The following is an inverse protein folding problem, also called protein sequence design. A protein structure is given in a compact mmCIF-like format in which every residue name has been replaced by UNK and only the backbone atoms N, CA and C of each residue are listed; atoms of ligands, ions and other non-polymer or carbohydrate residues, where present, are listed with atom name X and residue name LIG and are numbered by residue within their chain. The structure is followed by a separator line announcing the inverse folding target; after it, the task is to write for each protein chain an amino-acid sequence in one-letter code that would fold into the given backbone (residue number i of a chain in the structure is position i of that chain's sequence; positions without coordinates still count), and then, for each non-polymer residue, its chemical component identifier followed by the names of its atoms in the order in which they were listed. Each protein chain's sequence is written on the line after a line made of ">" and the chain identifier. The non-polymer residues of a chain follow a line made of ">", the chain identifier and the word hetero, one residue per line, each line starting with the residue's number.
data_IF_903091497084
#
_entry.id   IF_903091497084
#
_cell.length_a   1.000
_cell.length_b   1.000
_cell.length_c   1.000
_cell.angle_alpha   90.00
_cell.angle_beta   90.00
_cell.angle_gamma   90.00
#
_symmetry.space_group_name_H-M   'P 1'
#
loop_
_entity.id
_entity.type
_entity.pdbx_description
1 polymer ?
#
# COMPACT_ATOMS: atom_id res chain seq x y z
N UNK A 1 -34.00 9.08 -9.22
CA UNK A 1 -33.25 9.53 -7.95
C UNK A 1 -32.98 11.26 -7.28
N UNK A 2 -33.24 11.56 -6.37
CA UNK A 2 -33.23 12.74 -5.71
C UNK A 2 -31.92 13.52 -5.94
N UNK A 3 -31.64 14.58 -6.28
CA UNK A 3 -30.50 15.22 -6.59
C UNK A 3 -29.57 15.09 -4.90
N UNK A 4 -28.98 14.67 -4.64
CA UNK A 4 -28.00 14.82 -3.61
C UNK A 4 -27.49 16.84 -3.08
N UNK A 5 -28.10 16.86 -1.99
CA UNK A 5 -27.79 18.13 -1.55
C UNK A 5 -26.43 18.52 -1.63
N UNK A 6 -26.28 20.00 -1.70
CA UNK A 6 -24.66 19.97 -1.68
C UNK A 6 -23.87 19.96 -0.76
N UNK A 7 -24.48 20.38 0.64
CA UNK A 7 -23.62 20.28 1.71
C UNK A 7 -23.25 18.53 2.10
N UNK A 8 -24.71 17.41 1.73
CA UNK A 8 -23.90 15.97 1.08
C UNK A 8 -23.06 15.89 0.55
N UNK A 9 -22.81 16.30 -0.52
CA UNK A 9 -22.01 16.50 -1.68
C UNK A 9 -20.48 16.70 -1.09
N UNK A 10 -20.38 17.59 -0.14
CA UNK A 10 -19.37 18.58 0.29
C UNK A 10 -18.97 17.45 1.46
N UNK A 11 -19.42 16.71 2.20
CA UNK A 11 -19.33 15.77 3.48
C UNK A 11 -18.58 14.70 2.46
N UNK A 12 -19.37 13.81 1.62
CA UNK A 12 -18.99 12.95 0.52
C UNK A 12 -17.21 13.13 0.74
N UNK A 13 -16.94 14.16 -0.64
CA UNK A 13 -15.85 15.11 -0.61
C UNK A 13 -14.61 14.43 0.50
N UNK A 14 -15.43 14.82 0.99
CA UNK A 14 -13.92 15.28 2.48
C UNK A 14 -14.42 14.13 3.17
N UNK A 15 -14.59 12.95 3.39
CA UNK A 15 -15.04 11.95 4.19
C UNK A 15 -13.71 11.21 3.45
N UNK A 16 -14.09 10.70 1.88
CA UNK A 16 -13.33 10.26 0.96
C UNK A 16 -12.01 10.69 1.08
N UNK A 17 -11.66 11.83 1.08
CA UNK A 17 -10.26 12.46 0.91
C UNK A 17 -9.46 12.53 1.92
N UNK A 18 -10.05 12.27 3.23
CA UNK A 18 -9.80 11.70 4.53
C UNK A 18 -9.25 10.00 4.79
N UNK A 19 -9.59 9.64 2.93
CA UNK A 19 -9.09 8.03 2.91
C UNK A 19 -10.46 6.90 3.80
N UNK A 20 -11.78 7.87 4.47
CA UNK A 20 -13.08 6.72 4.71
C UNK A 20 -12.92 5.81 3.32
N UNK A 21 -13.48 4.92 3.85
CA UNK A 21 -13.89 3.66 2.71
C UNK A 21 -15.40 4.48 2.30
N UNK A 22 -15.78 3.87 0.92
CA UNK A 22 -17.67 4.21 0.17
C UNK A 22 -18.33 3.48 1.41
N UNK A 23 -18.54 2.82 1.80
CA UNK A 23 -18.67 1.99 2.97
C UNK A 23 -19.23 2.74 4.42
N UNK A 24 -18.15 3.46 4.67
CA UNK A 24 -18.17 4.00 6.18
C UNK A 24 -18.66 5.53 5.70
N UNK A 25 -18.31 5.74 4.62
CA UNK A 25 -19.31 7.41 3.98
C UNK A 25 -20.75 7.25 4.22
N UNK A 26 -20.86 6.07 3.45
CA UNK A 26 -22.90 5.71 3.54
C UNK A 26 -23.02 5.49 4.91
N UNK A 27 -22.63 4.62 5.54
CA UNK A 27 -22.92 4.77 6.92
C UNK A 27 -23.11 5.86 8.00
N UNK A 28 -21.93 7.14 7.40
CA UNK A 28 -21.87 8.03 8.14
C UNK A 28 -22.74 9.39 7.72
N UNK A 29 -23.38 9.33 6.08
CA UNK A 29 -23.98 9.82 5.57
C UNK A 29 -25.62 9.81 6.01
N UNK A 30 -25.69 8.29 6.55
CA UNK A 30 -27.02 8.08 7.04
C UNK A 30 -27.07 8.40 8.43
N UNK A 31 -26.29 8.43 9.21
CA UNK A 31 -25.97 9.12 10.64
C UNK A 31 -26.49 10.54 11.13
N UNK A 32 -25.82 11.19 9.87
CA UNK A 32 -25.23 12.53 9.93
C UNK A 32 -26.61 13.41 9.33
N UNK A 33 -27.32 13.10 8.24
CA UNK A 33 -27.95 13.32 7.17
C UNK A 33 -29.19 12.72 7.57
N UNK A 34 -29.50 11.82 7.67
CA UNK A 34 -30.54 10.81 7.84
C UNK A 34 -30.95 10.54 6.06
N UNK A 35 -29.90 10.07 5.22
CA UNK A 35 -30.22 9.97 4.14
C UNK A 35 -29.23 8.73 3.47
N UNK A 36 -30.31 7.43 2.93
CA UNK A 36 -30.03 6.63 2.83
C UNK A 36 -28.98 6.83 0.88
N UNK A 37 -27.71 6.77 0.96
CA UNK A 37 -27.34 6.51 0.05
C UNK A 37 -25.91 5.45 -0.47
N UNK A 38 -26.18 5.19 -1.54
CA UNK A 38 -25.50 3.63 -2.37
C UNK A 38 -23.81 4.02 -2.02
N UNK A 39 -23.14 3.07 -2.43
CA UNK A 39 -22.06 2.92 -2.24
C UNK A 39 -21.81 3.25 -3.72
N UNK A 40 -21.57 2.75 -4.77
CA UNK A 40 -22.05 3.59 -6.29
C UNK A 40 -21.92 5.00 -6.49
N UNK A 41 -22.76 5.61 -6.23
CA UNK A 41 -23.01 7.36 -5.55
C UNK A 41 -22.07 7.53 -4.91
N UNK A 42 -21.36 7.10 -3.35
CA UNK A 42 -20.77 7.74 -3.03
C UNK A 42 -19.05 7.38 -3.57
N UNK A 43 -19.07 6.50 -4.49
CA UNK A 43 -17.84 5.76 -5.49
C UNK A 43 -17.67 7.55 -6.54
N UNK A 44 -18.69 8.08 -7.28
CA UNK A 44 -19.08 9.18 -8.72
C UNK A 44 -18.51 10.62 -7.79
N UNK A 45 -18.16 10.26 -6.29
CA UNK A 45 -17.61 11.65 -5.37
C UNK A 45 -15.84 11.27 -5.43
N UNK A 46 -15.67 10.11 -6.10
CA UNK A 46 -13.85 9.90 -5.27
C UNK A 46 -13.35 10.41 -6.93
N UNK A 47 -12.55 11.39 -7.00
CA UNK A 47 -11.71 11.67 -8.14
C UNK A 47 -10.90 10.67 -8.73
N UNK A 48 -9.99 9.91 -7.78
CA UNK A 48 -9.40 9.12 -8.00
C UNK A 48 -9.69 7.97 -8.71
N UNK A 49 -11.26 7.70 -8.39
CA UNK A 49 -12.05 6.51 -9.05
C UNK A 49 -12.10 6.77 -10.97
N UNK A 50 -12.39 6.03 -11.38
CA UNK A 50 -12.89 5.77 -12.95
C UNK A 50 -14.54 6.33 -12.56
N UNK A 51 -15.09 5.97 -11.65
CA UNK A 51 -16.67 6.56 -11.31
C UNK A 51 -16.54 7.75 -11.67
N UNK A 52 -15.49 8.75 -10.91
CA UNK A 52 -15.60 10.16 -10.53
C UNK A 52 -15.07 11.01 -11.36
N UNK A 53 -14.34 10.15 -12.55
CA UNK A 53 -13.55 11.24 -13.73
C UNK A 53 -14.80 12.56 -14.14
N UNK A 54 -15.83 12.30 -13.92
CA UNK A 54 -17.18 13.02 -14.27
C UNK A 54 -17.44 14.31 -13.34
N UNK A 55 -16.44 14.30 -12.25
CA UNK A 55 -17.11 15.10 -11.18
C UNK A 55 -16.54 16.68 -11.41
N UNK A 56 -17.53 17.90 -11.26
CA UNK A 56 -17.21 18.99 -11.32
C UNK A 56 -15.93 19.47 -10.44
N UNK A 57 -15.43 20.43 -11.24
CA UNK A 57 -13.96 21.02 -10.44
C UNK A 57 -14.27 21.80 -9.58
N UNK A 58 -15.02 22.20 -9.02
CA UNK A 58 -15.25 23.04 -7.45
C UNK A 58 -14.93 21.57 -6.24
N UNK A 59 -15.40 20.06 -6.74
CA UNK A 59 -15.63 19.06 -5.70
C UNK A 59 -13.94 18.71 -6.49
N UNK A 60 -13.63 18.28 -7.18
CA UNK A 60 -11.94 17.72 -7.49
C UNK A 60 -11.04 18.89 -6.47
N UNK A 61 -11.10 19.95 -6.43
CA UNK A 61 -10.15 20.89 -5.94
C UNK A 61 -10.80 21.08 -4.49
N UNK A 62 -12.23 20.55 -4.55
CA UNK A 62 -12.25 20.54 -2.19
C UNK A 62 -11.68 19.25 -1.75
N UNK A 63 -11.45 18.00 -3.00
CA UNK A 63 -11.16 16.78 -2.38
C UNK A 63 -9.43 16.89 -1.89
N UNK A 64 -9.08 17.48 -2.76
CA UNK A 64 -7.71 17.61 -3.16
C UNK A 64 -6.55 18.52 -1.80
N UNK A 65 -7.84 19.47 -1.59
CA UNK A 65 -7.41 20.60 -0.31
C UNK A 65 -7.57 19.71 0.93
N UNK A 66 -8.64 19.12 1.01
CA UNK A 66 -8.74 18.17 1.98
C UNK A 66 -8.00 17.50 2.68
N UNK A 67 -7.31 16.71 1.32
CA UNK A 67 -6.70 15.42 1.31
C UNK A 67 -5.12 15.65 1.10
N UNK A 68 -4.94 16.88 1.13
CA UNK A 68 -3.56 18.16 1.45
C UNK A 68 -3.21 18.18 2.79
N UNK A 69 -4.07 18.86 3.54
CA UNK A 69 -4.69 19.29 5.08
C UNK A 69 -4.36 18.08 5.68
N UNK A 70 -5.37 16.91 5.39
CA UNK A 70 -5.26 15.74 6.02
C UNK A 70 -3.92 14.87 5.81
N UNK A 71 -3.25 15.02 5.34
CA UNK A 71 -1.93 14.13 4.77
C UNK A 71 -0.67 15.43 5.77
N UNK A 72 -0.71 16.42 5.87
CA UNK A 72 -0.38 17.61 6.91
C UNK A 72 0.03 17.49 8.30
N UNK A 73 -1.44 17.67 8.64
CA UNK A 73 -1.75 17.22 9.81
C UNK A 73 -1.45 16.12 10.24
N UNK A 74 -1.60 14.57 9.81
CA UNK A 74 -1.19 13.22 9.85
C UNK A 74 0.25 13.36 9.95
N UNK A 75 0.91 13.97 9.28
CA UNK A 75 2.29 13.78 9.25
C UNK A 75 3.16 14.21 10.52
N UNK A 76 2.56 15.33 11.36
CA UNK A 76 2.69 15.88 12.52
C UNK A 76 2.62 15.01 13.33
N UNK A 77 1.60 13.93 13.43
CA UNK A 77 1.61 12.64 14.51
C UNK A 77 2.62 12.12 14.28
N UNK A 78 3.52 12.24 15.54
CA UNK A 78 4.81 11.25 15.85
C UNK A 78 4.80 9.84 15.26
N UNK A 79 3.69 9.08 15.82
CA UNK A 79 3.30 7.96 15.72
C UNK A 79 3.14 7.23 13.89
N UNK A 80 2.75 8.43 13.15
CA UNK A 80 2.79 8.36 11.60
C UNK A 80 4.15 8.21 11.15
N UNK A 81 5.13 9.07 11.99
CA UNK A 81 6.31 8.80 11.05
C UNK A 81 7.47 7.98 11.48
N UNK A 82 7.45 7.09 10.07
CA UNK A 82 8.19 6.06 10.21
C UNK A 82 9.87 5.88 11.26
N UNK A 83 10.24 7.06 10.86
CA UNK A 83 11.51 7.07 11.85
C UNK A 83 11.05 7.00 13.12
N UNK A 84 10.18 7.56 13.54
CA UNK A 84 10.13 7.68 15.19
C UNK A 84 9.38 6.00 15.80
N UNK A 85 8.67 5.83 14.67
CA UNK A 85 7.95 4.32 14.86
C UNK A 85 9.91 3.64 15.32
N UNK A 86 10.63 3.55 14.31
CA UNK A 86 11.72 2.74 14.24
C UNK A 86 12.34 3.28 15.88
N UNK A 87 12.61 4.37 16.18
CA UNK A 87 13.44 4.58 16.97
C UNK A 87 12.64 4.21 18.49
N UNK A 88 11.28 4.25 18.39
CA UNK A 88 10.59 3.48 19.20
C UNK A 88 10.21 2.14 19.60
N UNK A 89 10.53 1.44 18.44
CA UNK A 89 10.53 -0.17 18.51
C UNK A 89 12.05 -0.03 18.73
N UNK A 90 13.43 0.61 18.83
CA UNK A 90 14.74 0.24 19.36
C UNK A 90 14.65 0.15 20.84
N UNK A 91 13.90 1.30 21.53
CA UNK A 91 13.83 1.60 22.71
C UNK A 91 13.15 0.27 23.58
N UNK A 92 12.52 -0.19 22.89
CA UNK A 92 11.39 -1.36 23.24
C UNK A 92 12.44 -3.15 23.28
N UNK A 93 13.19 -3.11 21.83
CA UNK A 93 14.32 -4.04 21.42
C UNK A 93 15.25 -3.91 23.17
N UNK A 94 16.08 -2.92 23.63
CA UNK A 94 16.84 -2.55 24.26
C UNK A 94 15.99 -3.16 26.02
N UNK A 95 15.17 -2.25 25.70
CA UNK A 95 14.50 -3.00 27.04
C UNK A 95 13.85 -4.18 27.04
N UNK A 96 13.50 -5.31 26.01
CA UNK A 96 13.15 -6.44 26.23
C UNK A 96 14.28 -7.31 26.39
N UNK A 97 15.17 -7.00 25.83
CA UNK A 97 16.62 -7.44 25.91
C UNK A 97 17.47 -7.46 27.53
N UNK A 98 17.53 -6.47 27.88
CA UNK A 98 17.42 -6.33 29.43
C UNK A 98 16.26 -6.74 30.60
N UNK A 99 15.48 -7.12 30.16
CA UNK A 99 14.50 -7.91 30.73
C UNK A 99 14.75 -9.45 30.17
N UNK A 100 15.99 -10.08 29.38
CA UNK A 100 15.59 -11.51 29.13
C UNK A 100 14.49 -11.83 28.61
N UNK A 101 13.35 -11.01 27.96
CA UNK A 101 12.22 -11.31 27.09
C UNK A 101 12.67 -11.74 25.52
N UNK A 102 13.60 -12.53 25.32
CA UNK A 102 13.85 -13.14 23.81
C UNK A 102 12.53 -13.03 22.94
N UNK A 103 11.26 -13.39 23.44
CA UNK A 103 10.64 -13.79 22.33
C UNK A 103 9.79 -12.21 21.72
N UNK A 104 10.06 -11.47 23.33
CA UNK A 104 9.34 -10.12 22.81
C UNK A 104 10.42 -9.40 22.07
N UNK A 105 11.82 -9.46 21.94
CA UNK A 105 12.87 -8.84 21.33
C UNK A 105 12.38 -9.10 19.75
N UNK A 106 12.40 -10.46 19.28
CA UNK A 106 11.96 -10.88 18.26
C UNK A 106 11.30 -10.44 17.44
N UNK A 107 9.69 -10.32 17.93
CA UNK A 107 8.54 -10.01 17.50
C UNK A 107 8.67 -8.46 17.22
N UNK A 108 9.42 -7.56 17.79
CA UNK A 108 9.36 -6.07 17.75
C UNK A 108 10.29 -6.04 16.59
N UNK A 109 11.83 -6.68 16.32
CA UNK A 109 12.44 -7.15 15.22
C UNK A 109 11.89 -7.55 13.99
N UNK A 110 10.45 -8.39 14.29
CA UNK A 110 9.87 -8.36 12.78
C UNK A 110 9.31 -7.66 12.51
N UNK A 111 8.64 -6.96 13.85
CA UNK A 111 7.39 -5.53 13.52
C UNK A 111 8.85 -4.41 12.68
N UNK A 112 9.66 -4.00 13.28
CA UNK A 112 10.45 -3.33 12.83
C UNK A 112 11.30 -3.25 11.33
N UNK A 113 11.38 -4.76 10.55
CA UNK A 113 11.70 -5.52 9.18
C UNK A 113 10.31 -5.27 8.37
N UNK A 114 9.33 -5.04 8.90
CA UNK A 114 7.79 -5.22 7.98
C UNK A 114 8.19 -3.61 7.70
N UNK A 115 8.35 -2.97 8.58
CA UNK A 115 8.38 -1.30 8.64
C UNK A 115 9.13 -0.77 7.49
N UNK A 116 10.51 -1.73 7.84
CA UNK A 116 11.53 -1.26 6.46
C UNK A 116 10.88 -1.71 5.01
N UNK A 117 10.49 -2.44 5.00
CA UNK A 117 9.74 -2.91 3.44
C UNK A 117 10.85 -4.05 3.46
N UNK A 118 12.00 -4.59 4.38
CA UNK A 118 12.74 -5.75 3.52
C UNK A 118 12.47 -6.91 4.10
N UNK A 119 13.43 -7.97 3.44
CA UNK A 119 13.87 -8.81 3.12
C UNK A 119 12.99 -10.53 4.01
N UNK A 120 11.55 -9.85 4.75
CA UNK A 120 11.26 -11.29 5.04
C UNK A 120 10.08 -11.49 3.78
N UNK A 121 9.71 -10.51 3.14
CA UNK A 121 8.96 -10.95 1.64
C UNK A 121 9.68 -11.39 0.66
N UNK A 122 10.11 -12.53 0.79
CA UNK A 122 10.55 -13.35 -0.68
C UNK A 122 9.87 -12.48 -1.72
N UNK A 123 9.63 -11.23 -2.07
CA UNK A 123 9.13 -10.85 -3.13
C UNK A 123 10.81 -10.89 -3.96
N UNK A 124 9.85 -11.74 -5.09
CA UNK A 124 10.85 -12.15 -6.54
C UNK A 124 10.46 -10.22 -6.61
N UNK A 125 11.59 -9.22 -6.88
CA UNK A 125 11.36 -8.06 -8.00
C UNK A 125 10.97 -8.66 -9.49
N UNK A 126 9.72 -7.89 -9.21
CA UNK A 126 8.93 -8.55 -10.75
C UNK A 126 9.24 -6.75 -11.77
N UNK A 127 9.65 -6.41 -10.54
CA UNK A 127 10.05 -4.97 -11.49
C UNK A 127 11.69 -4.19 -11.87
N UNK A 128 12.62 -5.56 -12.34
CA UNK A 128 13.79 -5.40 -12.68
C UNK A 128 13.82 -5.94 -14.15
N UNK A 129 14.00 -5.62 -15.14
CA UNK A 129 14.04 -6.05 -16.24
C UNK A 129 15.03 -6.52 -16.56
N UNK A 130 14.91 -7.92 -16.54
CA UNK A 130 16.16 -9.11 -16.82
C UNK A 130 16.64 -8.86 -18.22
N UNK A 131 17.74 -7.92 -17.81
CA UNK A 131 18.41 -7.75 -18.99
C UNK A 131 19.65 -8.52 -18.58
N UNK A 132 19.98 -9.99 -17.69
CA UNK A 132 20.56 -11.25 -17.58
C UNK A 132 20.21 -11.61 -18.89
N UNK A 133 21.37 -12.07 -19.97
CA UNK A 133 20.90 -12.78 -20.62
C UNK A 133 20.62 -14.41 -20.28
N UNK A 134 19.85 -14.26 -21.33
CA UNK A 134 19.13 -15.50 -20.43
C UNK A 134 19.85 -16.85 -20.45
N UNK A 135 20.09 -17.71 -19.60
CA UNK A 135 21.49 -18.74 -19.47
C UNK A 135 20.32 -20.05 -20.14
N UNK A 136 21.27 -20.35 -21.58
CA UNK A 136 20.68 -21.43 -22.19
C UNK A 136 20.15 -22.67 -21.31
N UNK A 137 19.01 -23.16 -20.67
CA UNK A 137 18.85 -24.02 -20.58
C UNK A 137 18.05 -25.38 -21.27
N UNK A 138 19.14 -25.33 -22.10
CA UNK A 138 19.41 -26.50 -22.90
C UNK A 138 21.07 -27.14 -22.97
N UNK A 139 21.33 -27.98 -21.90
CA UNK A 139 22.57 -28.83 -21.69
C UNK A 139 23.04 -29.79 -23.19
N UNK A 140 23.53 -29.41 -24.15
CA UNK A 140 23.69 -30.58 -25.03
C UNK A 140 25.13 -31.05 -24.39
N UNK A 141 24.87 -32.75 -24.11
CA UNK A 141 26.18 -33.40 -23.75
C UNK A 141 26.19 -34.24 -25.16
N UNK A 142 27.48 -34.13 -25.77
CA UNK A 142 27.72 -34.62 -26.77
C UNK A 142 28.53 -35.95 -26.02
N UNK A 143 27.93 -37.28 -26.25
CA UNK A 143 28.30 -38.25 -25.30
C UNK A 143 29.56 -38.80 -27.05
N UNK A 144 31.30 -38.48 -27.10
CA UNK A 144 31.88 -39.32 -27.50
C UNK A 144 32.13 -40.72 -27.22
N UNK A 145 32.42 -41.68 -28.05
CA UNK A 145 32.20 -43.32 -27.90
C UNK A 145 34.22 -43.29 -27.38
N UNK A 146 34.45 -43.05 -27.04
CA UNK A 146 36.23 -43.28 -26.45
C UNK A 146 36.59 -44.63 -27.40
N UNK A 147 35.68 -45.59 -27.70
CA UNK A 147 36.44 -47.38 -28.06
C UNK A 147 36.44 -46.79 -29.51
N UNK A 148 36.02 -45.81 -30.36
CA UNK A 148 36.30 -45.59 -31.91
C UNK A 148 38.25 -44.94 -31.84
N UNK A 149 39.01 -45.42 -32.73
CA UNK A 149 40.22 -45.14 -32.59
C UNK A 149 39.93 -43.90 -33.92
N UNK A 150 40.50 -43.09 -33.59
CA UNK A 150 40.58 -41.84 -34.98
C UNK A 150 41.19 -42.63 -36.18
N UNK A 151 39.81 -42.40 -37.30
CA UNK A 151 40.15 -42.72 -38.41
C UNK A 151 41.10 -41.46 -38.85
N UNK A 152 41.93 -41.55 -38.60
CA UNK A 152 43.19 -40.39 -39.55
C UNK A 152 42.86 -40.86 -41.35
N UNK A 153 43.05 -39.40 -41.56
CA UNK A 153 42.50 -39.71 -43.44
C UNK A 153 43.35 -40.30 -44.46
#
# INVERSE_FOLDING_TARGET
>A
MAALQNDVKAFIVQALACFDTPSQVVEAVQKEYGITVTRQQVETHDPTKTSGKGLAKRWVTMFEDARKRFREETAEIPIANRAYRLRAMNRFVERAESLKNIGLAMQILEQAAKEVGDVYVNRHRKDEPDDEPAIPTRIQVDVVDARKPNAEP
#
